data_IF_385308548495
#
_entry.id   IF_385308548495
#
_cell.length_a   1.000
_cell.length_b   1.000
_cell.length_c   1.000
_cell.angle_alpha   90.00
_cell.angle_beta   90.00
_cell.angle_gamma   90.00
#
_symmetry.space_group_name_H-M   'P 1'
#
loop_
_entity.id
_entity.type
_entity.pdbx_description
1 polymer ?
#
# COMPACT_ATOMS: atom_id res chain seq x y z
N UNK A 1 6.69 -0.71 -36.79
CA UNK A 1 6.39 -1.12 -35.89
C UNK A 1 5.23 0.14 -35.01
N UNK A 2 4.37 -0.15 -34.91
CA UNK A 2 3.59 1.38 -34.25
C UNK A 2 3.84 1.80 -33.28
N UNK A 3 3.84 2.85 -32.92
CA UNK A 3 4.08 3.44 -31.41
C UNK A 3 3.34 3.26 -30.69
N UNK A 4 3.33 2.97 -28.83
CA UNK A 4 2.36 2.66 -28.52
C UNK A 4 1.89 3.82 -28.19
N UNK A 5 0.29 4.29 -28.04
CA UNK A 5 -0.65 5.19 -28.13
C UNK A 5 -0.86 5.15 -26.48
N UNK A 6 -0.26 6.00 -25.60
CA UNK A 6 -0.75 5.97 -24.53
C UNK A 6 -2.48 6.11 -24.88
N UNK A 7 -3.32 6.72 -26.15
CA UNK A 7 -4.59 7.17 -25.82
C UNK A 7 -5.51 6.30 -26.69
N UNK A 8 -5.53 5.05 -26.95
CA UNK A 8 -5.82 4.02 -27.17
C UNK A 8 -7.58 3.61 -26.59
N UNK A 9 -7.49 4.70 -25.81
CA UNK A 9 -8.98 4.22 -24.39
C UNK A 9 -9.42 5.84 -25.32
N UNK A 10 -11.13 6.25 -25.44
CA UNK A 10 -11.31 7.60 -25.21
C UNK A 10 -11.52 7.63 -23.31
N UNK A 11 -11.06 8.95 -23.22
CA UNK A 11 -10.72 9.65 -21.95
C UNK A 11 -12.59 8.95 -21.26
N UNK A 12 -12.39 8.40 -20.16
CA UNK A 12 -13.26 8.38 -19.54
C UNK A 12 -13.82 9.02 -18.63
N UNK A 13 -15.36 9.52 -18.78
CA UNK A 13 -16.01 10.26 -18.48
C UNK A 13 -16.79 10.28 -17.32
N UNK A 14 -16.74 11.41 -16.08
CA UNK A 14 -17.32 10.66 -14.71
C UNK A 14 -18.98 10.10 -15.05
N UNK A 15 -19.46 9.53 -14.16
CA UNK A 15 -20.67 8.76 -14.43
C UNK A 15 -21.76 10.12 -13.91
N UNK A 16 -22.69 9.95 -15.04
CA UNK A 16 -23.50 11.01 -15.20
C UNK A 16 -23.09 11.98 -16.63
N UNK A 17 -22.11 12.23 -16.67
CA UNK A 17 -22.37 13.44 -17.55
C UNK A 17 -21.80 13.12 -19.27
N UNK A 18 -22.31 13.89 -19.97
CA UNK A 18 -22.68 14.23 -21.57
C UNK A 18 -21.70 14.48 -22.21
N UNK A 19 -20.73 13.38 -23.11
CA UNK A 19 -19.36 14.02 -23.38
C UNK A 19 -17.69 14.44 -22.90
N UNK A 20 -17.26 13.57 -22.99
CA UNK A 20 -15.80 13.69 -22.32
C UNK A 20 -15.75 15.05 -21.29
N UNK A 21 -15.68 14.70 -20.14
CA UNK A 21 -15.23 15.37 -18.61
C UNK A 21 -14.02 15.61 -19.16
N UNK A 22 -13.45 16.74 -19.66
CA UNK A 22 -11.98 17.42 -19.20
C UNK A 22 -11.49 17.55 -18.01
N UNK A 23 -11.24 16.18 -17.46
CA UNK A 23 -10.39 16.66 -15.98
C UNK A 23 -10.10 18.26 -15.58
N UNK A 24 -11.06 18.30 -14.67
CA UNK A 24 -10.75 20.15 -14.48
C UNK A 24 -9.10 20.48 -14.24
N UNK A 25 -8.32 21.68 -14.91
CA UNK A 25 -6.85 21.83 -15.13
C UNK A 25 -6.62 21.94 -13.38
N UNK A 26 -7.51 22.06 -12.61
CA UNK A 26 -7.54 22.13 -11.07
C UNK A 26 -7.47 20.37 -10.46
N UNK A 27 -8.29 19.60 -10.86
CA UNK A 27 -7.78 17.70 -10.75
C UNK A 27 -6.88 17.25 -11.67
N UNK A 28 -6.41 17.97 -12.57
CA UNK A 28 -5.03 17.65 -13.60
C UNK A 28 -3.55 18.27 -12.63
N UNK A 29 -3.69 19.16 -11.98
CA UNK A 29 -2.63 19.82 -11.13
C UNK A 29 -2.43 19.41 -9.85
N UNK A 30 -3.98 19.13 -9.32
CA UNK A 30 -3.74 17.95 -7.99
C UNK A 30 -3.41 16.69 -8.14
N UNK A 31 -3.39 16.20 -8.99
CA UNK A 31 -3.45 14.57 -9.18
C UNK A 31 -2.25 14.40 -10.13
N UNK A 32 -1.52 15.45 -11.09
CA UNK A 32 -0.58 14.47 -12.16
C UNK A 32 0.24 15.77 -12.62
N UNK A 33 0.25 17.24 -12.17
CA UNK A 33 1.05 18.44 -12.40
C UNK A 33 2.02 19.11 -11.76
N UNK A 34 1.48 19.26 -10.67
CA UNK A 34 2.11 19.67 -9.26
C UNK A 34 2.61 19.30 -8.28
N UNK A 35 1.95 18.26 -8.29
CA UNK A 35 1.88 17.26 -6.60
C UNK A 35 3.39 16.49 -6.31
N UNK A 36 3.96 16.92 -5.23
CA UNK A 36 4.83 15.89 -4.44
C UNK A 36 4.54 14.35 -4.71
N UNK A 37 5.33 13.52 -4.53
CA UNK A 37 4.87 11.90 -5.07
C UNK A 37 3.56 11.59 -5.09
N UNK A 38 3.17 10.77 -5.44
CA UNK A 38 1.45 10.27 -5.21
C UNK A 38 1.92 9.61 -3.42
N UNK A 39 1.23 10.01 -2.80
CA UNK A 39 0.93 9.77 -1.75
C UNK A 39 0.23 8.39 -0.65
N UNK A 40 0.56 7.97 -0.41
CA UNK A 40 -0.43 6.28 0.15
C UNK A 40 -0.83 6.81 1.56
N UNK A 41 -1.96 6.73 1.98
CA UNK A 41 -2.48 7.14 3.00
C UNK A 41 -1.81 6.05 4.70
N UNK A 42 -1.14 6.85 5.63
CA UNK A 42 -0.84 6.04 6.81
C UNK A 42 -1.75 6.11 7.92
N UNK A 43 -1.94 5.59 8.84
CA UNK A 43 -2.75 5.42 10.16
C UNK A 43 -3.38 4.30 10.29
N UNK A 44 -4.65 4.53 11.36
CA UNK A 44 -5.25 3.58 11.62
C UNK A 44 -5.98 2.88 10.50
N UNK A 45 -6.14 1.56 10.03
CA UNK A 45 -6.91 0.67 9.06
C UNK A 45 -6.38 1.39 7.74
N UNK A 46 -5.10 2.00 7.78
CA UNK A 46 -4.47 2.77 6.62
C UNK A 46 -3.92 1.63 5.63
N UNK A 47 -3.69 1.78 4.28
CA UNK A 47 -3.17 1.19 3.49
C UNK A 47 -1.34 0.70 3.77
N UNK A 48 -0.95 1.97 4.77
CA UNK A 48 0.83 2.11 4.68
C UNK A 48 0.46 2.10 6.11
N UNK A 49 1.97 1.70 7.15
CA UNK A 49 2.61 2.02 7.87
C UNK A 49 3.32 1.64 8.57
N UNK A 50 4.06 1.90 9.75
CA UNK A 50 5.52 1.09 10.79
C UNK A 50 4.73 0.56 11.71
N UNK A 51 5.70 -0.16 12.23
CA UNK A 51 5.11 -1.00 13.33
C UNK A 51 6.75 -1.81 13.97
N UNK A 52 6.97 -1.26 15.03
CA UNK A 52 8.13 -2.31 15.84
C UNK A 52 7.73 -3.29 16.54
N UNK A 53 9.17 -4.38 15.88
CA UNK A 53 8.75 -6.00 15.84
C UNK A 53 9.50 -6.02 17.67
N UNK A 54 8.59 -7.34 18.52
CA UNK A 54 9.16 -7.54 19.60
C UNK A 54 9.39 -8.98 19.32
N UNK A 55 10.80 -9.16 19.77
CA UNK A 55 11.39 -10.54 19.69
C UNK A 55 10.81 -11.38 18.57
N UNK A 56 11.28 -10.56 17.50
CA UNK A 56 10.75 -11.53 15.83
C UNK A 56 9.17 -11.05 15.09
N UNK A 57 8.45 -10.57 16.80
CA UNK A 57 6.74 -10.42 15.85
C UNK A 57 6.14 -9.25 16.37
N UNK A 58 4.96 -9.21 15.49
CA UNK A 58 3.82 -7.99 15.23
C UNK A 58 2.58 -8.55 15.39
N UNK A 59 1.72 -8.43 15.60
CA UNK A 59 0.03 -8.51 15.02
C UNK A 59 0.06 -6.68 14.87
N UNK A 60 -0.43 -6.57 13.91
CA UNK A 60 -1.11 -5.48 13.53
C UNK A 60 -2.88 -5.56 13.44
N UNK A 61 -2.75 -4.48 14.25
CA UNK A 61 -4.58 -4.25 14.07
C UNK A 61 -4.58 -3.73 12.58
N UNK A 62 -5.59 -4.32 11.89
CA UNK A 62 -5.65 -3.23 10.70
C UNK A 62 -6.78 -4.03 9.66
N UNK A 63 -8.16 -3.42 9.73
CA UNK A 63 -9.23 -3.92 9.35
C UNK A 63 -9.51 -4.00 7.31
N UNK A 64 -8.59 -3.14 6.95
CA UNK A 64 -8.82 -3.21 5.60
C UNK A 64 -7.55 -4.24 5.06
N UNK A 65 -7.22 -5.47 5.42
CA UNK A 65 -7.04 -6.48 5.46
C UNK A 65 -7.91 -7.34 4.94
N UNK A 66 -7.81 -7.96 3.63
CA UNK A 66 -8.99 -8.89 2.93
C UNK A 66 -8.26 -10.16 3.43
N UNK A 67 -8.67 -11.20 2.51
CA UNK A 67 -8.07 -12.42 2.49
C UNK A 67 -7.02 -12.49 1.35
N UNK A 68 -7.22 -11.76 0.66
CA UNK A 68 -6.43 -11.64 -0.78
C UNK A 68 -5.41 -10.67 -0.74
N UNK A 69 -5.75 -9.85 0.01
CA UNK A 69 -4.41 -9.04 0.15
C UNK A 69 -2.97 -8.92 -0.05
N UNK A 70 -2.09 -8.32 -0.79
CA UNK A 70 -1.03 -8.72 -1.25
C UNK A 70 -0.68 -7.40 -0.02
N UNK A 71 0.45 -7.79 0.99
CA UNK A 71 1.16 -7.39 1.74
C UNK A 71 2.57 -7.76 1.71
N UNK A 72 3.44 -5.89 1.45
CA UNK A 72 4.94 -5.72 1.41
C UNK A 72 5.29 -5.60 2.72
N UNK A 73 6.56 -5.81 2.92
CA UNK A 73 7.09 -5.20 4.15
C UNK A 73 8.66 -4.80 4.11
N UNK A 74 8.98 -4.23 4.54
CA UNK A 74 10.69 -3.51 4.22
C UNK A 74 10.95 -2.78 6.07
N UNK A 75 12.21 -3.23 6.47
CA UNK A 75 12.80 -2.61 6.78
C UNK A 75 13.22 -1.23 6.81
N UNK A 76 12.99 -0.09 8.01
CA UNK A 76 13.29 1.36 8.19
C UNK A 76 14.28 1.68 9.13
N UNK A 77 14.36 0.98 10.39
CA UNK A 77 15.28 1.09 11.12
C UNK A 77 15.98 -0.38 11.56
N UNK A 78 17.06 -0.97 11.65
CA UNK A 78 17.22 -2.23 11.93
C UNK A 78 17.41 -2.20 13.39
N UNK A 79 16.92 -3.23 14.21
CA UNK A 79 16.99 -3.54 15.80
C UNK A 79 17.23 -4.82 16.10
N UNK A 80 18.40 -5.33 16.84
CA UNK A 80 18.89 -6.32 17.47
C UNK A 80 19.30 -7.16 16.38
N UNK A 81 18.90 -8.09 15.89
CA UNK A 81 19.59 -9.40 15.07
C UNK A 81 18.33 -9.06 13.80
N UNK A 82 18.32 -7.95 12.74
CA UNK A 82 17.30 -8.39 11.74
C UNK A 82 17.24 -9.82 10.97
N UNK A 83 16.19 -10.30 10.81
CA UNK A 83 16.19 -11.67 9.88
C UNK A 83 15.02 -11.35 8.71
N UNK A 84 14.94 -12.35 8.01
CA UNK A 84 13.89 -12.40 7.09
C UNK A 84 12.70 -11.91 6.82
N UNK A 85 11.86 -10.71 7.28
CA UNK A 85 10.53 -11.01 7.06
C UNK A 85 9.48 -11.51 6.34
N UNK A 86 8.23 -11.75 6.71
CA UNK A 86 7.19 -12.55 6.33
C UNK A 86 5.73 -12.04 6.84
N UNK A 87 4.88 -11.95 6.19
CA UNK A 87 3.49 -12.19 6.42
C UNK A 87 2.76 -13.57 7.08
N UNK A 88 3.34 -14.02 8.30
CA UNK A 88 2.93 -15.17 8.35
C UNK A 88 1.07 -15.66 8.88
N UNK A 89 0.59 -15.02 9.40
CA UNK A 89 -1.04 -15.29 9.14
C UNK A 89 -1.47 -13.55 9.10
N UNK A 90 -2.91 -13.95 8.64
CA UNK A 90 -3.59 -12.72 7.81
C UNK A 90 -5.21 -13.59 8.66
N UNK A 91 -6.25 -12.14 9.33
CA UNK A 91 -7.17 -12.44 9.66
C UNK A 91 -8.49 -11.35 9.05
N UNK A 92 -8.82 -11.51 7.84
CA UNK A 92 -9.41 -10.37 7.01
C UNK A 92 -10.51 -9.79 7.91
N UNK A 93 -10.18 -8.36 7.69
CA UNK A 93 -11.41 -7.71 8.07
C UNK A 93 -10.66 -7.28 9.69
N UNK A 94 -9.68 -7.88 10.13
CA UNK A 94 -9.02 -7.44 11.60
C UNK A 94 -7.59 -7.17 11.58
N UNK A 95 -6.74 -8.03 11.17
CA UNK A 95 -5.33 -8.47 11.71
C UNK A 95 -4.51 -8.89 10.49
N UNK A 96 -3.17 -8.53 10.35
CA UNK A 96 -2.09 -9.74 9.77
C UNK A 96 -0.99 -9.94 10.57
N UNK A 97 0.22 -10.92 10.77
CA UNK A 97 0.73 -10.66 11.83
C UNK A 97 2.35 -10.96 10.77
N UNK A 98 3.49 -9.90 10.80
CA UNK A 98 4.62 -9.70 10.69
C UNK A 98 5.51 -10.85 11.91
N UNK A 99 6.84 -11.54 11.06
CA UNK A 99 7.34 -12.35 11.61
C UNK A 99 8.48 -12.44 11.05
N UNK A 100 9.79 -11.96 11.76
CA UNK A 100 10.85 -11.81 11.32
C UNK A 100 11.41 -14.03 11.52
N UNK A 101 12.51 -13.91 10.86
CA UNK A 101 13.49 -15.42 10.85
C UNK A 101 13.99 -15.09 12.37
N UNK A 102 14.23 -14.32 12.85
CA UNK A 102 15.48 -13.86 14.02
C UNK A 102 14.26 -13.65 15.12
N UNK A 103 14.30 -14.33 15.84
CA UNK A 103 13.58 -13.92 17.74
C UNK A 103 14.18 -12.58 17.96
N UNK A 104 15.75 -12.14 17.86
CA UNK A 104 15.96 -11.16 18.11
C UNK A 104 15.22 -9.65 17.64
N UNK A 105 14.99 -9.98 16.70
CA UNK A 105 14.06 -8.46 15.64
C UNK A 105 13.50 -7.92 16.29
N UNK A 106 13.95 -6.66 16.67
CA UNK A 106 13.42 -5.51 17.11
C UNK A 106 13.24 -4.42 16.27
N UNK A 107 13.75 -4.54 14.75
CA UNK A 107 13.86 -3.42 13.94
C UNK A 107 11.73 -3.03 13.51
N UNK A 108 12.00 -1.55 13.03
CA UNK A 108 10.83 -0.76 12.92
C UNK A 108 10.56 -1.25 11.24
N UNK A 109 9.48 -2.24 10.60
CA UNK A 109 9.05 -2.31 9.95
C UNK A 109 8.09 -1.67 8.97
N UNK A 110 7.98 -1.41 7.76
CA UNK A 110 7.05 -0.50 7.18
C UNK A 110 6.22 -1.66 6.56
N UNK A 111 5.41 -1.37 6.34
CA UNK A 111 4.13 -2.46 5.43
C UNK A 111 3.10 -1.75 4.62
N UNK A 112 2.80 -1.90 3.61
CA UNK A 112 1.95 -1.37 1.99
C UNK A 112 1.19 -2.29 1.77
N UNK A 113 0.03 -2.50 2.03
CA UNK A 113 -1.18 -3.25 1.65
C UNK A 113 -2.17 -2.99 -0.03
N UNK A 114 -1.92 -3.96 -0.54
CA UNK A 114 -2.30 -3.91 -1.89
C UNK A 114 -3.54 -4.55 -2.08
N UNK A 115 -4.69 -4.61 -2.43
CA UNK A 115 -5.51 -5.56 -3.36
C UNK A 115 -5.41 -5.65 -4.28
N UNK A 116 -5.95 -6.96 -4.58
CA UNK A 116 -5.89 -7.42 -5.97
C UNK A 116 -6.90 -7.36 -6.90
N UNK A 117 -6.90 -6.46 -8.29
CA UNK A 117 -8.07 -6.51 -9.02
C UNK A 117 -8.34 -7.91 -9.85
N UNK A 118 -9.13 -8.59 -9.04
CA UNK A 118 -9.13 -10.18 -9.28
C UNK A 118 -10.41 -9.91 -9.94
#
# INVERSE_FOLDING_TARGET
MPSPSFLGGKLQTKKGSANSEVISAEDVDKYYVSKASPKVVEGSNAAMGVVTLVAGSKVVTNTRVTANSRIFLTSQADGGTPGSLRVSARTAGTSFTITSSSGSDTSVVAYMIVEPDA
#
